data_IF_461661386472
#
_entry.id   IF_461661386472
#
_cell.length_a   1.000
_cell.length_b   1.000
_cell.length_c   1.000
_cell.angle_alpha   90.00
_cell.angle_beta   90.00
_cell.angle_gamma   90.00
#
_symmetry.space_group_name_H-M   'P 1'
#
loop_
_entity.id
_entity.type
_entity.pdbx_description
1 polymer ?
#
# COMPACT_ATOMS: atom_id res chain seq x y z
N UNK A 1 2.13 16.28 -11.21
CA UNK A 1 2.11 14.66 -11.61
C UNK A 1 1.04 13.82 -10.81
N UNK A 2 1.38 12.65 -10.99
CA UNK A 2 0.41 11.39 -10.33
C UNK A 2 0.21 10.95 -9.54
N UNK A 3 1.47 11.41 -9.07
CA UNK A 3 2.31 11.17 -7.35
C UNK A 3 3.35 12.36 -7.24
N UNK A 4 4.08 12.09 -6.04
CA UNK A 4 5.22 12.68 -5.83
C UNK A 4 6.43 11.54 -4.97
N UNK A 5 7.34 11.77 -5.36
CA UNK A 5 9.08 11.58 -5.24
C UNK A 5 9.59 12.22 -4.40
N UNK A 6 10.50 11.30 -3.58
CA UNK A 6 11.56 11.68 -2.66
C UNK A 6 12.87 10.93 -2.76
N UNK A 7 13.74 11.23 -2.58
CA UNK A 7 14.67 10.21 -3.50
C UNK A 7 15.65 9.94 -2.32
N UNK A 8 16.35 9.19 -1.56
CA UNK A 8 17.01 9.10 -0.11
C UNK A 8 17.64 8.45 -0.41
N UNK A 9 18.61 8.02 0.68
CA UNK A 9 20.35 7.42 0.43
C UNK A 9 19.82 5.71 1.18
N UNK A 10 19.00 5.56 1.55
CA UNK A 10 18.63 4.14 2.20
C UNK A 10 18.73 2.90 1.49
N UNK A 11 18.98 1.86 1.41
CA UNK A 11 18.56 0.80 0.91
C UNK A 11 16.67 0.40 0.66
N UNK A 12 16.22 0.93 1.54
CA UNK A 12 14.67 1.33 1.83
C UNK A 12 14.06 2.19 0.85
N UNK A 13 12.52 1.30 0.12
CA UNK A 13 12.28 2.79 -0.68
C UNK A 13 10.23 1.88 -0.11
N UNK A 14 9.52 3.35 0.35
CA UNK A 14 8.28 3.33 0.35
C UNK A 14 7.77 3.74 -0.86
N UNK A 15 6.25 2.97 -0.89
CA UNK A 15 5.55 3.14 -1.72
C UNK A 15 4.32 3.14 -0.83
N UNK A 16 3.01 4.23 -1.16
CA UNK A 16 2.16 4.57 -0.98
C UNK A 16 1.20 4.73 -2.10
N UNK A 17 0.51 3.90 -2.28
CA UNK A 17 -0.55 3.35 -3.87
C UNK A 17 -2.13 3.70 -3.56
N UNK A 18 -2.59 3.83 -2.87
CA UNK A 18 -3.88 4.59 -2.12
C UNK A 18 -4.02 5.46 -1.21
N UNK A 19 -3.15 6.56 -1.03
CA UNK A 19 -3.31 7.87 0.36
C UNK A 19 -3.59 8.59 -0.63
N UNK A 20 -3.36 8.78 -2.10
CA UNK A 20 -4.35 9.71 -2.89
C UNK A 20 -5.82 10.00 -2.88
N UNK A 21 -6.39 11.54 -3.07
CA UNK A 21 -7.17 11.35 -3.22
C UNK A 21 -8.03 12.43 -4.39
N UNK A 22 -6.72 12.84 -5.26
CA UNK A 22 -7.24 13.25 -6.52
C UNK A 22 -7.75 12.59 -7.44
N UNK A 23 -9.34 13.37 -7.82
CA UNK A 23 -10.48 12.19 -8.87
C UNK A 23 -10.30 13.63 -9.88
N UNK A 24 -9.74 13.41 -11.28
CA UNK A 24 -10.21 14.03 -12.20
C UNK A 24 -11.61 14.34 -12.64
N UNK A 25 -11.71 15.96 -12.88
CA UNK A 25 -12.76 16.13 -13.19
C UNK A 25 -13.77 15.55 -13.76
N UNK A 26 -13.22 15.15 -15.10
CA UNK A 26 -13.89 14.08 -16.12
C UNK A 26 -14.29 12.83 -16.01
N UNK A 27 -13.39 12.00 -15.02
CA UNK A 27 -13.98 10.97 -13.69
C UNK A 27 -14.74 11.18 -13.22
N UNK A 28 -14.60 12.61 -12.15
CA UNK A 28 -15.45 12.56 -11.27
C UNK A 28 -16.87 13.00 -11.40
N UNK A 29 -17.41 13.38 -12.43
CA UNK A 29 -18.98 13.63 -13.07
C UNK A 29 -19.62 11.68 -13.68
N UNK A 30 -18.97 11.06 -13.62
CA UNK A 30 -19.32 9.57 -14.07
C UNK A 30 -19.79 9.00 -12.32
N UNK A 31 -19.20 9.36 -11.17
CA UNK A 31 -19.56 8.71 -9.96
C UNK A 31 -20.61 9.04 -9.24
N UNK A 32 -21.17 8.49 -8.33
CA UNK A 32 -22.07 8.50 -7.90
C UNK A 32 -21.84 9.85 -6.65
N UNK A 33 -21.02 9.85 -5.95
CA UNK A 33 -20.24 11.29 -5.02
C UNK A 33 -18.37 10.84 -4.87
N UNK A 34 -18.22 12.22 -4.15
CA UNK A 34 -16.83 12.14 -4.23
C UNK A 34 -16.75 11.57 -2.68
N UNK A 35 -17.50 11.58 -2.03
CA UNK A 35 -17.25 11.44 -0.44
C UNK A 35 -17.31 9.52 -0.55
N UNK A 36 -18.14 9.07 -1.17
CA UNK A 36 -18.14 7.60 -1.46
C UNK A 36 -16.63 7.21 -2.66
N UNK A 37 -16.41 7.93 -3.37
CA UNK A 37 -15.45 7.00 -4.33
C UNK A 37 -13.98 7.52 -3.60
N UNK A 38 -14.07 8.23 -2.27
CA UNK A 38 -12.96 8.38 -1.36
C UNK A 38 -13.56 7.55 0.10
N UNK A 39 -13.80 6.32 0.15
CA UNK A 39 -14.45 5.71 1.31
C UNK A 39 -13.20 4.77 2.03
N UNK A 40 -12.66 4.10 0.63
CA UNK A 40 -11.78 3.24 0.57
C UNK A 40 -10.54 3.93 0.40
N UNK A 41 -10.12 5.04 1.08
CA UNK A 41 -8.74 5.92 0.93
C UNK A 41 -7.78 5.56 2.14
N UNK A 42 -6.76 5.26 1.56
CA UNK A 42 -5.23 4.90 3.17
C UNK A 42 -5.33 6.37 3.54
N UNK A 43 -6.15 6.39 4.61
CA UNK A 43 -6.38 7.84 5.26
C UNK A 43 -5.11 7.91 5.97
N UNK A 44 -4.00 9.24 5.24
CA UNK A 44 -2.55 9.68 6.15
C UNK A 44 -1.79 8.59 6.63
N UNK A 45 -1.86 7.59 5.64
CA UNK A 45 -0.24 6.64 5.69
C UNK A 45 0.45 7.56 5.48
N UNK A 46 0.50 8.45 4.70
CA UNK A 46 1.97 8.81 4.07
C UNK A 46 2.62 10.39 5.71
N UNK A 47 1.57 10.37 6.46
CA UNK A 47 1.62 11.04 7.58
C UNK A 47 2.18 9.97 8.63
N UNK A 48 1.79 8.90 8.89
CA UNK A 48 2.09 7.81 9.59
C UNK A 48 3.79 7.64 9.17
N UNK A 49 4.20 7.60 8.09
CA UNK A 49 5.29 7.08 8.07
C UNK A 49 6.05 8.28 7.74
N UNK A 50 5.95 9.22 8.02
CA UNK A 50 6.09 10.80 7.88
C UNK A 50 7.95 10.61 8.94
N UNK A 51 8.24 9.97 9.65
CA UNK A 51 10.02 10.07 10.17
C UNK A 51 10.90 9.07 9.22
N UNK A 52 9.95 9.07 8.46
CA UNK A 52 10.92 7.90 7.53
C UNK A 52 12.11 8.26 6.35
N UNK A 53 11.76 9.75 6.36
CA UNK A 53 12.07 10.79 5.96
C UNK A 53 13.39 10.86 6.12
N UNK A 54 13.32 11.08 8.01
CA UNK A 54 14.76 11.69 8.25
C UNK A 54 16.08 10.17 8.37
N UNK A 55 15.17 9.06 8.17
CA UNK A 55 16.07 7.92 7.83
C UNK A 55 16.53 7.62 6.53
N UNK A 56 16.16 8.69 5.71
CA UNK A 56 16.41 8.94 4.36
C UNK A 56 15.82 7.93 3.26
N UNK A 57 15.02 7.50 3.75
CA UNK A 57 14.06 6.16 3.08
C UNK A 57 13.63 7.07 1.46
N UNK A 58 13.85 6.41 0.36
CA UNK A 58 13.09 6.83 -0.72
C UNK A 58 11.49 6.66 -0.67
N UNK A 59 11.30 7.43 -1.22
CA UNK A 59 9.70 7.42 -1.69
C UNK A 59 8.80 7.89 -2.66
N UNK A 60 7.97 6.82 -3.13
CA UNK A 60 6.46 7.21 -3.73
C UNK A 60 5.28 6.97 -3.43
N UNK A 61 4.47 8.22 -3.42
CA UNK A 61 3.21 8.62 -2.94
C UNK A 61 2.36 9.20 -4.06
N UNK A 62 1.23 8.26 -4.60
CA UNK A 62 0.45 8.46 -4.82
C UNK A 62 -0.69 9.48 -4.54
N UNK A 63 -1.08 10.69 -5.57
CA UNK A 63 -2.05 11.62 -5.21
C UNK A 63 -3.13 11.13 -5.74
N UNK A 64 -3.34 10.28 -6.90
CA UNK A 64 -4.80 9.87 -7.93
C UNK A 64 -5.31 9.03 -6.95
N UNK A 65 -6.56 9.12 -6.52
CA UNK A 65 -7.36 7.93 -5.97
C UNK A 65 -7.46 6.67 -6.43
N UNK A 66 -7.46 5.92 -5.60
CA UNK A 66 -7.64 4.45 -5.87
C UNK A 66 -9.08 3.57 -6.67
N UNK A 67 -9.78 4.84 -6.57
CA UNK A 67 -11.26 4.78 -7.17
C UNK A 67 -10.88 5.13 -8.50
N UNK A 68 -10.07 5.68 -9.16
CA UNK A 68 -9.73 6.15 -10.66
C UNK A 68 -9.22 5.03 -10.71
N UNK A 69 -8.16 4.35 -10.55
CA UNK A 69 -7.19 3.49 -10.71
C UNK A 69 -6.16 3.05 -9.58
N UNK A 70 -6.38 1.41 -8.97
CA UNK A 70 -5.68 0.61 -8.39
C UNK A 70 -4.66 0.66 -8.50
N UNK A 71 -3.53 1.41 -8.36
CA UNK A 71 -2.02 1.00 -8.28
C UNK A 71 -1.54 -0.34 -7.88
N UNK A 72 -2.23 -1.15 -7.02
CA UNK A 72 -1.78 -2.44 -6.68
C UNK A 72 -2.74 -3.42 -6.94
N UNK A 73 -3.11 -2.91 -8.32
CA UNK A 73 -3.87 -4.06 -8.77
C UNK A 73 -2.70 -5.10 -10.26
N UNK A 74 -3.45 -6.04 -10.28
CA UNK A 74 -2.76 -6.80 -11.68
C UNK A 74 -3.18 -6.13 -12.62
N UNK A 75 -2.55 -5.41 -13.67
CA UNK A 75 -2.73 -4.13 -14.75
C UNK A 75 -3.92 -5.19 -15.81
N UNK A 76 -3.82 -6.54 -16.02
CA UNK A 76 -4.30 -7.18 -16.77
C UNK A 76 -5.59 -7.34 -16.17
N UNK A 77 -6.15 -7.34 -14.87
CA UNK A 77 -7.42 -7.49 -14.52
C UNK A 77 -7.46 -9.14 -13.27
N UNK A 78 -6.17 -10.07 -13.10
CA UNK A 78 -6.54 -11.13 -12.82
C UNK A 78 -6.93 -11.13 -10.98
N UNK A 79 -6.95 -11.67 -10.78
CA UNK A 79 -7.72 -11.84 -9.03
C UNK A 79 -6.45 -12.54 -8.51
N UNK A 80 -5.97 -11.69 -7.59
CA UNK A 80 -4.50 -12.40 -6.65
C UNK A 80 -4.84 -13.35 -5.59
N UNK A 81 -6.37 -13.52 -5.18
CA UNK A 81 -7.10 -14.01 -4.02
C UNK A 81 -8.43 -14.47 -4.96
N UNK A 82 -8.37 -15.97 -5.24
CA UNK A 82 -8.79 -16.35 -5.52
C UNK A 82 -10.05 -17.12 -5.15
N UNK A 83 -11.51 -17.09 -4.99
CA UNK A 83 -12.34 -17.73 -4.26
C UNK A 83 -12.59 -16.12 -3.07
N UNK A 84 -11.76 -14.93 -2.87
CA UNK A 84 -11.72 -13.95 -2.04
C UNK A 84 -12.79 -13.01 -3.08
N UNK A 85 -13.99 -12.17 -2.03
CA UNK A 85 -14.04 -11.03 -2.38
C UNK A 85 -13.07 -9.71 -2.53
N UNK A 86 -12.59 -9.67 -4.05
CA UNK A 86 -11.67 -8.44 -3.91
C UNK A 86 -11.81 -6.85 -5.10
N UNK A 87 -11.30 -5.54 -5.15
CA UNK A 87 -11.95 -4.84 -6.24
C UNK A 87 -11.07 -5.27 -7.16
N UNK A 88 -11.59 -4.18 -8.16
CA UNK A 88 -10.43 -4.79 -9.79
C UNK A 88 -10.04 -3.25 -9.68
N UNK A 89 -9.23 -2.92 -11.01
CA UNK A 89 -8.00 -2.37 -11.09
C UNK A 89 -9.21 -1.09 -11.44
N UNK A 90 -9.92 -0.70 -12.30
CA UNK A 90 -10.70 0.17 -11.83
C UNK A 90 -11.88 -0.07 -10.92
N UNK A 91 -12.15 0.10 -9.31
CA UNK A 91 -13.31 -0.49 -9.12
C UNK A 91 -14.40 0.18 -9.21
N UNK A 92 -15.86 -0.75 -9.65
CA UNK A 92 -16.90 -0.23 -9.84
C UNK A 92 -17.74 -0.20 -8.54
N UNK A 93 -17.24 -0.66 -7.40
CA UNK A 93 -18.20 -0.67 -5.68
C UNK A 93 -16.44 -0.49 -4.98
N UNK A 94 -17.51 0.04 -3.86
CA UNK A 94 -16.48 0.27 -2.62
C UNK A 94 -16.51 -0.95 -2.01
N UNK A 95 -15.57 -1.43 -0.78
CA UNK A 95 -15.18 -2.70 -0.18
C UNK A 95 -16.58 -3.23 0.55
N UNK A 96 -17.54 -2.14 0.90
CA UNK A 96 -19.05 -2.69 1.10
C UNK A 96 -19.94 -3.15 0.11
N UNK A 97 -19.56 -2.89 -0.89
CA UNK A 97 -20.56 -3.33 -2.10
C UNK A 97 -21.50 -2.33 -2.70
N UNK A 98 -21.07 -1.18 -2.36
CA UNK A 98 -21.48 0.05 -2.75
C UNK A 98 -21.16 0.62 -4.35
N UNK A 99 -21.94 0.83 -5.17
CA UNK A 99 -21.86 1.43 -6.36
C UNK A 99 -21.03 2.57 -6.85
N UNK A 100 -20.13 3.10 -6.95
CA UNK A 100 -19.04 4.33 -6.80
C UNK A 100 -19.57 5.16 -8.14
N UNK A 101 -20.17 4.48 -9.34
CA UNK A 101 -20.57 5.19 -10.33
C UNK A 101 -22.00 4.92 -10.14
N UNK A 102 -22.60 6.55 -11.07
CA UNK A 102 -23.89 6.51 -11.88
C UNK A 102 -24.20 5.07 -12.89
N UNK A 103 -25.29 5.05 -12.68
CA UNK A 103 -25.70 4.03 -13.90
C UNK A 103 -25.25 4.42 -15.60
N UNK A 104 -24.49 3.31 -15.80
CA UNK A 104 -23.89 3.27 -16.83
C UNK A 104 -22.69 3.95 -16.95
N UNK A 105 -22.24 4.84 -16.31
CA UNK A 105 -21.29 5.34 -16.18
C UNK A 105 -19.78 5.17 -16.11
N UNK A 106 -19.78 3.81 -15.21
CA UNK A 106 -18.36 3.06 -15.70
C UNK A 106 -17.41 2.94 -16.19
N UNK A 107 -16.11 3.21 -15.89
CA UNK A 107 -15.18 3.24 -16.98
C UNK A 107 -15.49 1.64 -17.78
N UNK A 108 -15.40 2.05 -19.23
CA UNK A 108 -14.80 1.42 -20.14
C UNK A 108 -13.73 0.87 -20.55
N UNK A 109 -13.73 -0.46 -21.45
CA UNK A 109 -12.12 -0.65 -21.87
C UNK A 109 -11.15 0.48 -21.93
N UNK A 110 -11.75 1.49 -22.99
CA UNK A 110 -10.81 2.41 -23.87
C UNK A 110 -10.15 3.36 -22.62
N UNK A 111 -11.59 3.34 -21.36
CA UNK A 111 -10.88 4.56 -20.46
C UNK A 111 -10.22 3.98 -18.96
N UNK A 112 -10.15 2.43 -18.99
CA UNK A 112 -8.97 1.69 -18.45
C UNK A 112 -7.58 1.89 -19.01
N UNK A 113 -7.56 1.37 -20.47
CA UNK A 113 -6.67 1.91 -21.04
C UNK A 113 -6.08 2.83 -20.90
N UNK A 114 -6.97 4.57 -21.10
CA UNK A 114 -6.37 5.80 -20.79
C UNK A 114 -5.57 5.75 -19.29
N UNK A 115 -6.37 5.45 -18.08
CA UNK A 115 -5.91 5.51 -16.77
C UNK A 115 -4.24 4.75 -16.72
N UNK A 116 -4.53 3.57 -17.13
CA UNK A 116 -3.26 2.85 -17.29
C UNK A 116 -2.02 3.70 -18.05
N UNK A 117 -2.38 3.68 -19.08
CA UNK A 117 -0.93 5.00 -19.48
C UNK A 117 -0.77 6.14 -18.90
N UNK A 118 -1.64 7.00 -18.20
CA UNK A 118 -1.86 8.20 -17.85
C UNK A 118 -1.81 8.22 -15.90
N UNK A 119 -1.68 7.34 -15.18
CA UNK A 119 -1.76 6.99 -14.07
C UNK A 119 -0.48 5.69 -13.55
N UNK A 120 -1.04 4.40 -13.68
CA UNK A 120 -0.89 3.39 -13.61
C UNK A 120 0.91 3.63 -14.45
N UNK A 121 1.30 3.41 -15.49
CA UNK A 121 2.41 3.37 -15.78
C UNK A 121 3.28 4.34 -15.24
N UNK A 122 2.65 5.39 -15.12
CA UNK A 122 3.97 6.31 -14.36
C UNK A 122 4.35 6.24 -13.10
N UNK A 123 3.36 6.13 -12.18
CA UNK A 123 3.88 5.82 -10.75
C UNK A 123 4.66 4.11 -10.70
N UNK A 124 4.21 3.14 -11.38
CA UNK A 124 5.38 1.68 -11.49
C UNK A 124 6.73 1.83 -12.25
N UNK A 125 6.64 3.18 -12.90
CA UNK A 125 8.27 3.52 -13.63
C UNK A 125 8.87 3.97 -12.68
N UNK A 126 8.42 5.08 -11.54
CA UNK A 126 8.94 5.75 -10.93
C UNK A 126 9.20 4.67 -9.29
N UNK A 127 8.79 3.70 -9.35
CA UNK A 127 8.80 2.33 -8.54
C UNK A 127 10.11 2.00 -9.20
N UNK A 128 10.09 1.17 -10.47
CA UNK A 128 11.48 0.46 -10.87
C UNK A 128 12.60 1.08 -11.03
N UNK A 129 12.81 3.18 -11.44
CA UNK A 129 13.52 3.72 -11.23
C UNK A 129 14.09 3.46 -9.99
N UNK A 130 13.70 3.90 -8.83
CA UNK A 130 13.92 3.89 -7.79
C UNK A 130 14.72 2.45 -7.37
N UNK A 131 14.30 0.97 -7.20
CA UNK A 131 14.65 0.01 -6.96
C UNK A 131 15.72 0.08 -7.60
N UNK A 132 16.37 0.61 -9.09
CA UNK A 132 16.87 0.19 -9.79
C UNK A 132 18.51 1.14 -9.53
N UNK A 133 17.77 2.70 -8.62
CA UNK A 133 18.54 3.26 -8.50
C UNK A 133 18.95 2.81 -7.19
N UNK A 134 19.03 2.29 -6.27
CA UNK A 134 18.69 2.10 -4.54
C UNK A 134 19.72 1.06 -4.60
N UNK A 135 19.43 -0.46 -5.60
CA UNK A 135 19.82 -1.61 -6.58
C UNK A 135 21.54 -0.98 -6.49
N UNK A 136 21.80 -0.31 -7.43
CA UNK A 136 22.70 -0.21 -7.75
C UNK A 136 23.62 0.58 -7.31
N UNK A 137 23.11 1.37 -5.72
CA UNK A 137 23.66 2.00 -4.96
C UNK A 137 24.29 0.78 -3.82
N UNK A 138 23.15 -0.18 -3.56
CA UNK A 138 23.69 -1.21 -2.31
C UNK A 138 23.76 -2.25 -2.38
N UNK A 139 23.41 -2.51 -3.73
CA UNK A 139 24.09 -4.79 -4.50
C UNK A 139 22.23 -4.73 -4.15
N UNK A 140 21.54 -4.23 -3.37
CA UNK A 140 20.42 -4.90 -3.36
C UNK A 140 19.50 -4.05 -2.75
N UNK A 141 17.57 -3.92 -3.24
CA UNK A 141 16.85 -2.87 -3.09
C UNK A 141 15.56 -3.65 -1.91
N UNK A 142 15.05 -2.97 -0.61
CA UNK A 142 14.08 -3.15 -0.52
C UNK A 142 12.73 -2.54 -0.43
N UNK A 143 11.68 -2.79 -1.21
CA UNK A 143 10.40 -2.34 -1.58
C UNK A 143 9.46 -2.52 -0.04
N UNK A 144 8.96 -1.78 0.53
CA UNK A 144 7.74 -1.72 1.53
C UNK A 144 6.41 -0.87 0.96
N UNK A 145 5.77 -1.54 0.59
CA UNK A 145 4.25 -1.03 0.35
C UNK A 145 3.45 -0.59 1.38
N UNK A 146 3.08 0.79 1.98
CA UNK A 146 1.99 0.61 2.48
C UNK A 146 0.87 1.24 2.49
N UNK A 147 0.09 0.11 3.41
CA UNK A 147 -1.83 0.31 3.65
C UNK A 147 -2.01 0.58 4.57
N UNK A 148 -3.44 0.72 4.16
CA UNK A 148 -4.57 0.92 5.71
C UNK A 148 -5.74 0.66 5.26
N UNK A 149 -6.47 0.23 5.89
CA UNK A 149 -7.89 -0.54 5.85
C UNK A 149 -8.88 -0.26 6.95
N UNK A 150 -10.19 -0.21 7.01
CA UNK A 150 -10.86 0.00 8.21
C UNK A 150 -10.41 -1.30 8.97
N UNK A 151 -10.78 -1.24 9.90
CA UNK A 151 -10.33 -2.63 10.73
C UNK A 151 -11.84 -3.90 10.91
N UNK A 152 -12.90 -3.39 10.17
CA UNK A 152 -13.73 -4.47 10.17
C UNK A 152 -14.53 -3.93 9.07
N UNK A 153 -14.63 -4.87 7.95
CA UNK A 153 -14.66 -4.71 6.41
C UNK A 153 -15.50 -6.57 6.38
N UNK A 154 -16.80 -6.59 6.59
CA UNK A 154 -17.70 -7.94 6.61
C UNK A 154 -17.35 -8.66 4.95
N UNK A 155 -17.79 -7.97 4.45
CA UNK A 155 -17.94 -8.04 2.47
C UNK A 155 -15.88 -8.71 2.65
N UNK A 156 -15.03 -8.40 3.15
CA UNK A 156 -13.79 -8.59 2.18
C UNK A 156 -13.09 -9.95 3.66
N UNK A 157 -12.94 -9.96 4.77
CA UNK A 157 -13.02 -10.66 5.73
C UNK A 157 -13.80 -10.81 7.15
N UNK A 158 -13.80 -11.55 7.81
CA UNK A 158 -14.68 -12.33 9.10
C UNK A 158 -14.05 -11.42 10.25
N UNK A 159 -14.67 -10.71 11.45
CA UNK A 159 -14.50 -9.66 12.49
C UNK A 159 -13.39 -9.02 12.30
N UNK A 160 -12.70 -8.33 13.14
CA UNK A 160 -12.00 -7.48 13.43
C UNK A 160 -10.31 -7.59 12.91
N UNK A 161 -10.22 -7.23 11.77
CA UNK A 161 -8.59 -7.13 11.16
C UNK A 161 -7.32 -7.00 12.41
N UNK A 162 -6.42 -7.68 12.48
CA UNK A 162 -5.01 -7.23 13.20
C UNK A 162 -4.49 -5.89 13.15
N UNK A 163 -4.18 -5.34 14.20
CA UNK A 163 -3.40 -3.45 13.49
C UNK A 163 -2.52 -4.23 12.87
N UNK A 164 -1.51 -4.78 12.87
CA UNK A 164 -0.35 -5.19 12.18
C UNK A 164 -0.39 -6.18 11.29
N UNK A 165 -0.59 -6.45 9.57
CA UNK A 165 -0.77 -7.11 9.15
C UNK A 165 0.55 -7.35 7.95
N UNK A 166 1.85 -8.15 8.03
CA UNK A 166 2.86 -8.38 7.24
C UNK A 166 2.36 -9.12 6.25
N UNK A 167 2.81 -8.38 4.76
CA UNK A 167 2.41 -9.49 3.63
C UNK A 167 3.56 -9.51 2.53
N UNK A 168 4.49 -11.21 2.33
CA UNK A 168 5.08 -11.30 1.82
C UNK A 168 5.03 -12.49 0.66
N UNK A 169 4.00 -12.24 0.05
CA UNK A 169 3.80 -13.19 -1.44
C UNK A 169 3.69 -14.76 -0.54
N UNK A 170 3.32 -15.16 0.74
CA UNK A 170 3.58 -16.09 1.59
C UNK A 170 5.32 -16.68 1.37
N UNK A 171 5.87 -15.61 1.66
CA UNK A 171 7.47 -16.12 1.75
C UNK A 171 8.35 -15.71 0.57
N UNK A 172 7.58 -15.71 -0.76
CA UNK A 172 7.68 -15.48 -2.11
C UNK A 172 8.90 -14.17 -2.53
N UNK A 173 8.14 -12.77 -1.93
CA UNK A 173 8.77 -12.10 -2.24
C UNK A 173 9.77 -11.08 -1.30
N UNK A 174 10.31 -11.51 -0.41
CA UNK A 174 11.36 -11.47 0.24
C UNK A 174 12.65 -12.33 0.80
N UNK A 175 13.25 -12.30 1.47
CA UNK A 175 14.41 -13.35 2.44
C UNK A 175 13.63 -13.99 3.38
N UNK A 176 13.53 -15.33 3.77
CA UNK A 176 13.15 -15.51 5.10
C UNK A 176 13.75 -14.97 6.18
N UNK A 177 14.65 -14.85 6.06
CA UNK A 177 15.31 -13.95 7.57
C UNK A 177 14.63 -12.73 7.72
N UNK A 178 14.44 -11.59 6.68
CA UNK A 178 14.09 -10.65 6.46
C UNK A 178 12.33 -10.81 7.14
N UNK A 179 11.70 -11.32 6.44
CA UNK A 179 9.95 -11.71 7.20
C UNK A 179 10.26 -12.10 8.47
N UNK A 180 11.17 -13.20 9.16
CA UNK A 180 11.26 -13.65 10.41
C UNK A 180 11.76 -12.62 11.05
N UNK A 181 13.00 -11.73 10.42
CA UNK A 181 12.76 -10.67 12.12
C UNK A 181 11.68 -9.54 11.68
N UNK A 182 11.18 -8.95 11.07
CA UNK A 182 10.34 -8.40 11.25
C UNK A 182 9.13 -8.65 11.55
N UNK A 183 8.52 -9.54 11.46
CA UNK A 183 7.19 -10.51 12.10
C UNK A 183 7.85 -10.53 14.15
N UNK A 184 9.31 -10.92 14.23
CA UNK A 184 9.54 -10.75 15.24
C UNK A 184 9.75 -9.42 16.32
N UNK A 185 9.46 -8.63 15.04
CA UNK A 185 9.98 -7.47 15.82
C UNK A 185 8.20 -6.78 16.21
N UNK A 186 7.21 -6.94 15.25
CA UNK A 186 6.16 -6.88 15.28
C UNK A 186 5.29 -8.02 16.74
N UNK A 187 6.04 -9.05 16.98
CA UNK A 187 5.64 -9.81 18.00
C UNK A 187 6.13 -8.94 19.34
N UNK A 188 6.96 -7.73 19.39
CA UNK A 188 7.32 -7.34 20.45
C UNK A 188 6.19 -6.19 20.79
N UNK A 189 5.72 -5.38 19.68
CA UNK A 189 4.72 -4.81 19.56
C UNK A 189 3.72 -4.94 20.52
N UNK A 190 2.80 -3.98 21.23
CA UNK A 190 1.76 -4.40 21.71
C UNK A 190 0.17 -4.13 20.91
N UNK A 191 0.72 -4.37 19.82
CA UNK A 191 -0.34 -4.61 18.72
C UNK A 191 -0.48 -5.77 18.46
N UNK A 192 -1.83 -5.95 17.73
CA UNK A 192 -1.84 -7.48 17.75
C UNK A 192 -1.45 -7.39 15.74
N UNK A 193 -1.38 -8.51 15.43
CA UNK A 193 -0.73 -8.82 13.87
C UNK A 193 -1.13 -10.53 13.73
N UNK A 194 -1.12 -10.13 12.21
CA UNK A 194 -0.24 -11.54 11.41
C UNK A 194 0.14 -11.10 10.08
N UNK A 195 1.22 -12.54 9.60
CA UNK A 195 2.26 -12.50 8.48
C UNK A 195 1.22 -13.24 8.04
N UNK A 196 1.58 -12.75 6.81
CA UNK A 196 0.67 -13.33 4.91
C UNK A 196 -0.79 -13.81 5.58
N UNK A 197 -1.30 -13.40 6.45
CA UNK A 197 -2.99 -13.60 6.64
C UNK A 197 -3.82 -13.18 5.88
N UNK A 198 -4.90 -12.45 6.24
CA UNK A 198 -5.97 -11.64 5.04
C UNK A 198 -5.27 -11.31 3.53
N UNK A 199 -3.91 -10.10 4.29
CA UNK A 199 -3.37 -9.67 3.04
C UNK A 199 -1.88 -10.14 3.01
N UNK A 200 -1.67 -10.61 2.04
CA UNK A 200 -0.58 -11.18 2.38
C UNK A 200 0.40 -10.84 0.87
N UNK A 201 0.23 -9.46 0.73
CA UNK A 201 0.69 -8.48 -0.05
C UNK A 201 -0.08 -8.13 -1.62
N UNK A 202 0.20 -7.13 -2.15
CA UNK A 202 -0.77 -7.15 -3.47
C UNK A 202 0.08 -7.02 -4.46
N UNK A 203 -0.26 -6.44 -6.03
CA UNK A 203 0.45 -6.68 -7.13
C UNK A 203 1.69 -6.00 -6.93
N UNK A 204 2.22 -5.13 -6.22
CA UNK A 204 3.57 -4.16 -6.39
C UNK A 204 4.27 -5.29 -5.86
N UNK A 205 3.79 -6.02 -4.35
CA UNK A 205 4.60 -6.79 -3.75
C UNK A 205 5.36 -7.75 -4.30
N UNK A 206 4.10 -8.96 -5.18
CA UNK A 206 4.31 -10.00 -6.15
C UNK A 206 5.11 -9.28 -7.55
N UNK A 207 4.71 -8.60 -7.87
CA UNK A 207 5.80 -7.99 -8.99
C UNK A 207 7.07 -7.86 -8.36
N UNK A 208 7.46 -7.12 -8.17
CA UNK A 208 9.09 -6.55 -7.44
C UNK A 208 9.39 -7.43 -6.89
N UNK A 209 8.96 -8.31 -5.95
CA UNK A 209 9.44 -8.82 -4.67
C UNK A 209 10.06 -10.01 -5.81
N UNK A 210 11.50 -9.97 -5.86
CA UNK A 210 12.33 -10.61 -7.08
C UNK A 210 14.03 -11.24 -5.63
N UNK A 211 13.55 -11.94 -5.15
CA UNK A 211 15.07 -12.01 -3.84
C UNK A 211 16.19 -12.69 -4.42
N UNK A 212 15.88 -13.12 -5.65
CA UNK A 212 16.91 -14.46 -6.07
C UNK A 212 17.65 -13.12 -7.04
N UNK A 213 16.80 -11.75 -7.28
CA UNK A 213 17.73 -11.21 -8.31
C UNK A 213 17.66 -10.00 -6.89
N UNK A 214 18.11 -9.68 -5.81
CA UNK A 214 18.20 -9.16 -4.60
C UNK A 214 17.35 -7.80 -4.55
N UNK A 215 16.15 -8.06 -5.01
CA UNK A 215 15.12 -6.77 -4.43
C UNK A 215 14.12 -7.74 -3.60
N UNK A 216 13.89 -7.42 -2.43
CA UNK A 216 12.69 -7.94 -1.47
C UNK A 216 12.01 -6.69 -1.61
N UNK A 217 10.48 -7.39 -1.40
CA UNK A 217 9.50 -7.09 -1.05
C UNK A 217 8.52 -6.75 -0.52
N UNK A 218 7.93 -5.98 0.83
CA UNK A 218 7.45 -6.42 1.64
C UNK A 218 5.94 -5.37 1.82
N UNK A 219 4.58 -5.98 2.20
CA UNK A 219 3.48 -5.00 2.37
C UNK A 219 3.18 -4.86 3.90
N UNK A 220 2.82 -3.80 4.43
CA UNK A 220 2.10 -3.43 5.44
C UNK A 220 0.77 -3.15 5.54
N UNK A 221 -0.19 -3.82 6.00
CA UNK A 221 -2.16 -3.36 5.73
C UNK A 221 -2.07 -3.49 7.62
N UNK A 222 -2.37 -1.51 7.51
CA UNK A 222 -2.40 -1.33 9.20
C UNK A 222 -4.39 -0.84 9.23
N UNK A 223 -4.76 -1.92 10.21
CA UNK A 223 -5.86 -1.11 10.86
C UNK A 223 -6.21 0.38 11.38
N UNK A 224 -7.11 0.79 10.78
CA UNK A 224 -7.19 2.11 10.74
C UNK A 224 -7.47 2.95 12.17
N UNK A 225 -8.43 2.30 12.58
CA UNK A 225 -8.74 2.43 13.96
C UNK A 225 -7.24 2.48 14.76
N UNK A 226 -6.11 2.19 14.71
CA UNK A 226 -5.18 2.14 15.56
C UNK A 226 -4.76 3.14 15.41
N UNK A 227 -4.96 4.65 14.56
CA UNK A 227 -4.50 5.73 14.63
C UNK A 227 -5.05 6.91 14.01
N UNK A 228 -6.78 6.42 13.79
CA UNK A 228 -7.66 7.46 13.58
C UNK A 228 -9.43 7.16 14.00
N UNK A 229 -9.86 7.71 14.31
CA UNK A 229 -11.26 7.03 13.92
C UNK A 229 -11.68 6.86 12.07
N UNK A 230 -12.40 5.50 12.22
CA UNK A 230 -13.03 5.16 10.65
C UNK A 230 -14.23 6.52 10.12
N UNK A 231 -14.01 5.59 9.14
CA UNK A 231 -15.24 6.42 8.05
C UNK A 231 -16.43 6.63 8.60
N UNK A 232 -17.23 7.66 9.23
CA UNK A 232 -17.43 8.49 8.27
C UNK A 232 -16.35 9.95 7.95
N UNK A 233 -15.85 10.25 9.64
CA UNK A 233 -15.63 11.06 10.12
C UNK A 233 -13.49 11.13 10.05
N UNK A 234 -12.95 10.17 9.51
CA UNK A 234 -11.86 9.92 9.31
C UNK A 234 -10.62 10.67 10.33
N UNK A 235 -10.78 11.01 11.54
CA UNK A 235 -10.14 11.88 12.21
C UNK A 235 -9.16 11.24 13.12
N UNK A 236 -8.53 11.98 12.75
CA UNK A 236 -6.86 12.29 13.35
C UNK A 236 -6.29 11.97 14.52
N UNK A 237 -5.95 10.68 15.56
CA UNK A 237 -5.13 10.85 16.79
C UNK A 237 -4.27 11.27 16.89
N UNK A 238 -3.39 11.93 17.74
CA UNK A 238 -2.01 12.08 17.39
C UNK A 238 -1.65 10.69 18.76
N UNK A 239 -2.10 10.66 20.04
CA UNK A 239 -1.89 9.93 20.66
C UNK A 239 -1.90 8.09 20.36
N UNK A 240 -2.83 8.03 19.54
CA UNK A 240 -2.67 6.93 18.81
C UNK A 240 -2.08 6.24 17.95
N UNK A 241 -1.72 7.35 16.96
CA UNK A 241 -0.76 7.89 16.06
C UNK A 241 0.63 7.41 16.18
N UNK A 242 0.90 8.33 17.65
CA UNK A 242 2.25 8.19 18.05
C UNK A 242 2.90 6.99 18.37
N UNK A 243 1.93 6.30 19.11
CA UNK A 243 2.57 4.68 19.63
C UNK A 243 2.55 4.08 18.22
N UNK A 244 1.85 4.11 17.12
CA UNK A 244 2.05 3.12 15.81
C UNK A 244 3.29 3.91 14.89
N UNK A 245 3.71 5.21 15.08
CA UNK A 245 4.31 5.54 14.55
C UNK A 245 5.79 5.18 15.07
N UNK A 246 5.78 4.95 16.48
CA UNK A 246 6.68 4.36 17.25
C UNK A 246 7.31 2.88 16.57
N UNK A 247 6.40 1.70 16.58
CA UNK A 247 6.21 0.77 16.53
C UNK A 247 6.55 0.57 14.66
N UNK A 248 6.27 1.58 13.68
CA UNK A 248 6.54 1.66 12.15
C UNK A 248 7.89 2.00 12.12
N UNK A 249 8.64 2.58 13.06
CA UNK A 249 10.12 3.06 13.11
C UNK A 249 10.79 1.46 13.20
N UNK A 250 10.57 1.07 14.40
CA UNK A 250 11.15 0.18 14.75
C UNK A 250 10.81 -1.02 13.19
N UNK A 251 9.96 -1.17 12.90
CA UNK A 251 10.19 -2.06 11.59
C UNK A 251 11.16 -1.35 10.61
N UNK A 252 10.88 -0.43 9.97
CA UNK A 252 11.55 0.07 9.32
C UNK A 252 13.28 -0.16 9.72
N UNK A 253 13.48 0.42 10.80
CA UNK A 253 15.48 0.14 11.74
C UNK A 253 15.56 -0.76 11.57
N UNK A 254 14.67 -2.42 11.75
CA UNK A 254 14.45 -3.72 11.78
C UNK A 254 14.76 -3.96 9.96
N UNK A 255 14.47 -3.70 9.55
CA UNK A 255 14.90 -3.93 7.83
C UNK A 255 16.28 -3.21 7.08
N UNK A 256 16.22 -2.20 7.84
CA UNK A 256 17.82 -1.48 7.57
C UNK A 256 18.72 -2.11 8.17
N UNK A 257 18.58 -2.11 9.33
CA UNK A 257 19.55 -3.17 10.11
C UNK A 257 20.00 -4.68 9.43
N UNK A 258 18.84 -5.40 8.99
CA UNK A 258 18.84 -6.47 8.27
C UNK A 258 19.48 -6.13 6.52
N UNK A 259 19.65 -4.66 6.25
CA UNK A 259 19.96 -4.48 4.87
C UNK A 259 21.33 -4.50 4.66
N UNK A 260 21.99 -3.60 5.85
CA UNK A 260 23.04 -3.53 6.25
C UNK A 260 24.20 -4.49 6.49
N UNK A 261 23.40 -6.03 7.17
CA UNK A 261 24.22 -6.90 7.07
C UNK A 261 24.73 -7.81 5.81
N UNK A 262 23.83 -7.54 5.32
CA UNK A 262 23.47 -8.46 3.60
C UNK A 262 24.46 -7.23 2.04
N UNK A 263 24.75 -6.07 2.61
CA UNK A 263 25.10 -5.27 1.77
C UNK A 263 26.73 -5.59 1.50
#
# INVERSE_FOLDING_TARGET
MSFDLFEGDSPLILSFPHSGTDIPGDIARGLVSKTQALADTDWYVPRLYGFARDLGVSWVEAKTSRTVIDLNRDPDGHSLYPGQTTTGLCPLESFDGVPLWQKGEGPTGAEIERRKNTHFILYHKAISDQIARVKARHGFAVLYDCHSIRGTVPRLFDGDLPVLNLGTNSGQSCAPDLENRVGGMMARCSYTHAINGRFKGGWITRHYGRPDESVHALQMEIAQHAYMDEAPLCVWHDDRAQGLQNALNDVLETIVDWAARHA
#
